data_IF_614273850501
#
_entry.id   IF_614273850501
#
_cell.length_a   1.000
_cell.length_b   1.000
_cell.length_c   1.000
_cell.angle_alpha   90.00
_cell.angle_beta   90.00
_cell.angle_gamma   90.00
#
_symmetry.space_group_name_H-M   'P 1'
#
loop_
_entity.id
_entity.type
_entity.pdbx_description
1 polymer ?
#
# COMPACT_ATOMS: atom_id res chain seq x y z
N UNK A 1 21.23 6.17 -22.35
CA UNK A 1 20.87 5.40 -21.25
C UNK A 1 21.45 6.21 -20.36
N UNK A 2 20.88 7.20 -19.38
CA UNK A 2 21.42 7.78 -18.66
C UNK A 2 21.15 6.87 -17.25
N UNK A 3 22.31 6.51 -16.56
CA UNK A 3 22.36 5.89 -15.29
C UNK A 3 21.92 6.77 -14.24
N UNK A 4 21.23 6.46 -13.80
CA UNK A 4 20.11 6.62 -12.67
C UNK A 4 20.98 6.34 -11.77
N UNK A 5 21.18 6.60 -10.55
CA UNK A 5 22.15 5.87 -9.65
C UNK A 5 21.36 5.39 -8.96
N UNK A 6 21.08 3.55 -9.25
CA UNK A 6 19.93 2.98 -8.61
C UNK A 6 21.20 2.23 -7.08
N UNK A 7 20.54 2.76 -6.07
CA UNK A 7 21.48 2.49 -4.72
C UNK A 7 20.05 1.19 -4.02
N UNK A 8 20.97 -0.17 -4.55
CA UNK A 8 20.21 -1.34 -4.04
C UNK A 8 20.76 -2.05 -2.56
N UNK A 9 21.07 -0.96 -1.99
CA UNK A 9 21.58 -1.08 -0.44
C UNK A 9 20.51 -0.99 0.32
N UNK A 10 19.84 0.42 -0.35
CA UNK A 10 18.37 0.73 0.71
C UNK A 10 17.44 -0.11 0.97
N UNK A 11 16.94 -0.62 1.76
CA UNK A 11 16.08 -1.52 2.09
C UNK A 11 14.79 -1.02 2.10
N UNK A 12 13.38 -0.50 1.63
CA UNK A 12 12.48 -0.18 1.84
C UNK A 12 11.67 -1.09 3.13
N UNK A 13 10.67 -0.49 4.18
CA UNK A 13 9.89 -1.38 4.66
C UNK A 13 8.71 -1.30 4.33
N UNK A 14 8.49 -2.72 4.32
CA UNK A 14 7.53 -3.25 3.54
C UNK A 14 6.55 -3.83 4.78
N UNK A 15 5.15 -3.11 4.46
CA UNK A 15 4.05 -4.26 4.76
C UNK A 15 2.75 -4.87 3.80
N UNK A 16 2.36 -6.19 4.22
CA UNK A 16 1.47 -6.71 3.16
C UNK A 16 0.53 -6.92 3.39
N UNK A 17 -0.41 -6.47 2.51
CA UNK A 17 -2.22 -6.76 3.07
C UNK A 17 -2.89 -7.57 1.64
N UNK A 18 -3.15 -8.73 2.94
CA UNK A 18 -3.73 -9.70 1.65
C UNK A 18 -5.26 -9.67 2.01
N UNK A 19 -6.10 -9.28 0.70
CA UNK A 19 -7.22 -9.67 0.77
C UNK A 19 -8.07 -11.26 -0.18
N UNK A 20 -8.41 -11.88 0.54
CA UNK A 20 -8.51 -13.26 0.03
C UNK A 20 -9.75 -13.68 -1.11
N UNK A 21 -10.26 -12.35 -1.01
CA UNK A 21 -11.89 -12.27 -2.50
C UNK A 21 -11.43 -12.38 -3.55
N UNK A 22 -10.60 -11.68 -3.76
CA UNK A 22 -9.28 -11.14 -4.94
C UNK A 22 -8.30 -11.88 -5.41
N UNK A 23 -7.53 -12.58 -4.32
CA UNK A 23 -6.10 -13.08 -3.99
C UNK A 23 -4.89 -11.93 -4.56
N UNK A 24 -5.32 -10.58 -4.59
CA UNK A 24 -4.70 -9.33 -4.51
C UNK A 24 -3.58 -9.20 -3.24
N UNK A 25 -2.47 -8.82 -3.57
CA UNK A 25 -1.95 -7.98 -1.92
C UNK A 25 -1.36 -7.08 -2.54
N UNK A 26 -2.17 -5.95 -1.44
CA UNK A 26 -1.55 -4.74 -1.61
C UNK A 26 -0.53 -4.18 -0.82
N UNK A 27 0.36 -3.33 -0.84
CA UNK A 27 1.36 -3.07 0.10
C UNK A 27 1.51 -1.92 0.42
N UNK A 28 2.41 -1.22 1.83
CA UNK A 28 2.60 0.00 2.00
C UNK A 28 4.08 -0.23 2.31
N UNK A 29 4.49 0.53 1.34
CA UNK A 29 6.13 0.49 0.70
C UNK A 29 6.88 2.10 1.85
N UNK A 30 7.11 1.72 2.66
CA UNK A 30 7.70 3.35 3.37
C UNK A 30 9.63 3.07 3.11
N UNK A 31 9.73 4.80 3.23
CA UNK A 31 11.60 5.12 2.93
C UNK A 31 11.72 4.75 4.71
N UNK A 32 13.03 4.24 4.53
CA UNK A 32 13.43 3.56 5.67
C UNK A 32 14.15 4.80 6.32
N UNK A 33 14.38 6.15 5.76
CA UNK A 33 15.11 7.36 5.95
C UNK A 33 14.18 8.09 6.50
N UNK A 34 12.84 7.95 6.29
CA UNK A 34 11.82 9.08 6.70
C UNK A 34 10.75 8.58 7.18
N UNK A 35 9.42 9.35 7.13
CA UNK A 35 8.23 9.16 7.53
C UNK A 35 7.23 8.82 6.36
N UNK A 36 7.81 9.24 5.02
CA UNK A 36 7.25 8.70 3.61
C UNK A 36 6.73 7.51 3.47
N UNK A 37 5.65 6.94 2.72
CA UNK A 37 5.12 5.67 2.17
C UNK A 37 4.72 6.21 0.66
N UNK A 38 4.51 4.94 -0.09
CA UNK A 38 3.33 4.89 -0.57
C UNK A 38 2.63 3.70 -0.17
N UNK A 39 1.18 3.29 -1.03
CA UNK A 39 0.20 2.53 -1.43
C UNK A 39 0.51 1.79 -2.44
N UNK A 40 0.78 0.70 -2.83
CA UNK A 40 0.82 -0.10 -4.05
C UNK A 40 -0.15 -0.99 -4.41
N UNK A 41 -1.31 -0.81 -5.25
CA UNK A 41 -2.11 -1.80 -5.65
C UNK A 41 -3.75 -1.86 -4.77
N UNK A 42 -4.08 -1.38 -3.92
CA UNK A 42 -4.79 -1.02 -2.98
C UNK A 42 -6.46 -1.50 -3.81
N UNK A 43 -6.98 -2.46 -2.74
CA UNK A 43 -8.26 -2.77 -3.24
C UNK A 43 -9.47 -2.22 -2.86
N UNK A 44 -10.51 -1.65 -3.89
CA UNK A 44 -11.70 -1.63 -3.42
C UNK A 44 -12.69 -2.83 -3.49
N UNK A 45 -13.13 -3.37 -2.30
CA UNK A 45 -14.08 -4.17 -2.23
C UNK A 45 -15.34 -4.18 -3.20
N UNK A 46 -15.68 -5.30 -3.84
CA UNK A 46 -16.91 -5.60 -4.45
C UNK A 46 -17.26 -6.41 -4.41
N UNK A 47 -18.95 -6.72 -4.10
CA UNK A 47 -19.99 -7.65 -3.55
C UNK A 47 -20.34 -7.54 -5.31
N UNK A 48 -20.19 -8.56 -6.00
CA UNK A 48 -20.78 -8.65 -7.64
C UNK A 48 -22.26 -9.06 -7.25
N UNK A 49 -22.70 -9.66 -6.63
CA UNK A 49 -23.93 -9.94 -6.60
C UNK A 49 -24.95 -9.37 -5.68
N UNK A 50 -24.62 -8.21 -5.19
CA UNK A 50 -25.29 -7.05 -4.55
C UNK A 50 -24.92 -5.90 -5.53
N UNK A 51 -23.86 -5.93 -6.49
CA UNK A 51 -23.58 -4.32 -6.91
C UNK A 51 -22.99 -3.29 -6.12
N UNK A 52 -22.70 -4.02 -4.75
CA UNK A 52 -22.46 -3.16 -3.74
C UNK A 52 -20.69 -2.98 -3.57
N UNK A 53 -20.44 -1.89 -3.34
CA UNK A 53 -18.58 -1.47 -3.05
C UNK A 53 -18.87 -1.55 -1.41
N UNK A 54 -17.74 -2.03 -0.99
CA UNK A 54 -17.05 -1.79 -0.01
C UNK A 54 -15.57 -1.09 0.38
N UNK A 55 -15.24 -0.49 1.40
CA UNK A 55 -13.72 0.32 1.43
C UNK A 55 -12.93 -0.65 2.60
N UNK A 56 -13.66 -1.48 3.37
CA UNK A 56 -13.22 -2.07 4.38
C UNK A 56 -11.83 -2.94 4.16
N UNK A 57 -11.21 -3.24 3.14
CA UNK A 57 -9.58 -3.67 3.00
C UNK A 57 -8.67 -2.20 2.75
N UNK A 58 -9.61 -1.16 2.48
CA UNK A 58 -8.39 0.23 2.38
C UNK A 58 -8.56 0.85 3.53
N UNK A 59 -9.96 0.97 4.17
CA UNK A 59 -9.40 0.97 5.58
C UNK A 59 -8.43 0.12 6.70
N UNK A 60 -8.17 -0.85 6.52
CA UNK A 60 -7.49 -1.45 7.28
C UNK A 60 -5.84 -1.07 6.68
N UNK A 61 -5.28 -0.63 5.45
CA UNK A 61 -4.49 0.22 5.42
C UNK A 61 -4.49 1.36 6.11
N UNK A 62 -5.03 2.08 5.49
CA UNK A 62 -5.10 3.75 6.22
C UNK A 62 -5.21 3.70 7.83
N UNK A 63 -5.37 2.81 8.47
CA UNK A 63 -5.23 2.51 10.17
C UNK A 63 -3.88 1.91 10.46
N UNK A 64 -3.45 1.68 9.36
CA UNK A 64 -1.88 0.90 9.50
C UNK A 64 -1.07 2.58 9.04
N UNK A 65 -1.09 3.19 8.61
CA UNK A 65 -0.60 4.70 8.12
C UNK A 65 -0.98 4.92 9.04
N UNK A 66 -2.37 5.92 9.35
CA UNK A 66 -2.23 6.52 11.03
C UNK A 66 -1.43 6.26 12.03
N UNK A 67 -1.68 4.28 12.45
CA UNK A 67 -0.66 4.21 13.54
C UNK A 67 0.74 4.51 13.79
N UNK A 68 1.16 3.72 12.81
CA UNK A 68 2.79 4.34 12.32
C UNK A 68 3.12 5.11 12.20
N UNK A 69 1.98 6.51 12.20
CA UNK A 69 2.55 8.14 11.97
C UNK A 69 3.21 8.18 10.35
N UNK A 70 3.01 7.78 9.77
CA UNK A 70 3.37 7.69 7.83
C UNK A 70 2.49 8.63 7.24
N UNK A 71 3.71 9.63 6.24
CA UNK A 71 3.00 9.95 5.38
C UNK A 71 2.88 9.56 4.12
N UNK A 72 1.22 9.84 3.83
CA UNK A 72 1.24 9.02 2.21
C UNK A 72 1.64 9.99 1.05
N UNK A 73 2.34 9.66 0.46
CA UNK A 73 2.94 10.72 -0.73
C UNK A 73 2.65 10.02 -2.13
N UNK A 74 2.33 9.02 -2.31
CA UNK A 74 1.86 7.79 -3.16
C UNK A 74 0.59 7.01 -3.06
N UNK A 75 0.01 6.96 -4.31
CA UNK A 75 -1.04 6.07 -4.35
C UNK A 75 -0.76 5.15 -6.06
N UNK A 76 -0.01 4.00 -6.02
CA UNK A 76 0.06 3.10 -7.41
C UNK A 76 -0.70 2.19 -7.90
#
# INVERSE_FOLDING_TARGET
MTGYPVNMDVKPQIEAFFDAATNTISYVVKDPGSNACAIVDSVMDIDYAAGRITHEHADTIIAHIEREGLSLEWII
#
